data_IF_126854199451
#
_entry.id   IF_126854199451
#
_cell.length_a   1.000
_cell.length_b   1.000
_cell.length_c   1.000
_cell.angle_alpha   90.00
_cell.angle_beta   90.00
_cell.angle_gamma   90.00
#
_symmetry.space_group_name_H-M   'P 1'
#
loop_
_entity.id
_entity.type
_entity.pdbx_description
1 polymer ?
#
# COMPACT_ATOMS: atom_id res chain seq x y z
N UNK A 1 -24.65 -3.07 -63.53
CA UNK A 1 -23.25 -2.93 -63.00
C UNK A 1 -23.62 -3.16 -61.37
N UNK A 2 -23.76 -4.42 -61.01
CA UNK A 2 -24.25 -5.19 -60.33
C UNK A 2 -22.74 -5.41 -59.47
N UNK A 3 -23.45 -5.16 -57.98
CA UNK A 3 -23.84 -5.69 -56.60
C UNK A 3 -21.94 -6.94 -56.07
N UNK A 4 -20.98 -6.59 -56.74
CA UNK A 4 -19.67 -7.00 -56.08
C UNK A 4 -19.47 -6.43 -54.87
N UNK A 5 -19.34 -5.03 -54.54
CA UNK A 5 -18.39 -4.29 -53.77
C UNK A 5 -19.39 -4.35 -52.59
N UNK A 6 -20.78 -4.51 -52.51
CA UNK A 6 -22.02 -4.04 -51.66
C UNK A 6 -21.30 -5.56 -50.50
N UNK A 7 -21.47 -6.96 -51.05
CA UNK A 7 -21.11 -7.97 -49.77
C UNK A 7 -19.28 -7.82 -49.37
N UNK A 8 -18.31 -7.14 -50.38
CA UNK A 8 -16.81 -7.25 -49.80
C UNK A 8 -17.09 -6.00 -48.50
N UNK A 9 -18.18 -5.11 -49.05
CA UNK A 9 -18.29 -3.69 -47.80
C UNK A 9 -18.63 -4.31 -46.30
N UNK A 10 -19.80 -5.09 -46.64
CA UNK A 10 -20.70 -5.78 -45.84
C UNK A 10 -20.07 -6.69 -44.54
N UNK A 11 -19.02 -7.61 -45.27
CA UNK A 11 -18.04 -8.60 -44.50
C UNK A 11 -16.96 -7.88 -43.89
N UNK A 12 -16.34 -6.40 -44.56
CA UNK A 12 -15.37 -5.57 -43.62
C UNK A 12 -15.98 -4.76 -42.64
N UNK A 13 -17.19 -4.61 -42.96
CA UNK A 13 -17.82 -3.44 -41.65
C UNK A 13 -18.25 -4.21 -40.81
N UNK A 14 -18.38 -5.48 -41.32
CA UNK A 14 -19.40 -6.58 -39.49
C UNK A 14 -17.72 -7.27 -38.97
N UNK A 15 -17.01 -7.18 -39.44
CA UNK A 15 -15.31 -7.47 -39.18
C UNK A 15 -15.20 -6.44 -38.22
N UNK A 16 -15.07 -4.87 -38.59
CA UNK A 16 -14.91 -4.27 -37.84
C UNK A 16 -15.47 -4.28 -36.80
N UNK A 17 -16.60 -3.92 -36.55
CA UNK A 17 -18.05 -4.19 -35.34
C UNK A 17 -17.06 -4.73 -34.76
N UNK A 18 -17.16 -5.65 -35.33
CA UNK A 18 -16.63 -7.04 -34.09
C UNK A 18 -15.26 -6.92 -33.80
N UNK A 19 -14.35 -6.52 -33.90
CA UNK A 19 -12.94 -5.71 -33.47
C UNK A 19 -13.74 -4.71 -32.71
N UNK A 20 -14.17 -4.03 -32.96
CA UNK A 20 -14.31 -2.75 -32.43
C UNK A 20 -14.96 -3.01 -30.70
N UNK A 21 -16.18 -4.16 -30.99
CA UNK A 21 -16.76 -5.07 -30.12
C UNK A 21 -15.88 -5.33 -28.70
N UNK A 22 -15.18 -6.37 -29.48
CA UNK A 22 -14.07 -6.84 -28.85
C UNK A 22 -13.11 -6.03 -28.09
N UNK A 23 -12.41 -4.95 -28.91
CA UNK A 23 -11.42 -4.39 -27.90
C UNK A 23 -12.23 -3.38 -26.61
N UNK A 24 -13.34 -3.16 -26.66
CA UNK A 24 -14.05 -2.37 -25.94
C UNK A 24 -14.32 -3.01 -24.96
N UNK A 25 -14.70 -4.88 -24.93
CA UNK A 25 -15.08 -5.58 -24.09
C UNK A 25 -13.53 -5.61 -23.41
N UNK A 26 -12.74 -6.02 -24.19
CA UNK A 26 -11.17 -6.34 -23.55
C UNK A 26 -11.17 -4.86 -22.26
N UNK A 27 -10.97 -3.83 -23.05
CA UNK A 27 -10.94 -2.84 -21.98
C UNK A 27 -12.13 -2.66 -20.83
N UNK A 28 -13.01 -2.92 -20.82
CA UNK A 28 -13.79 -2.34 -19.68
C UNK A 28 -13.24 -4.20 -19.01
N UNK A 29 -12.92 -5.37 -19.05
CA UNK A 29 -12.41 -6.29 -18.33
C UNK A 29 -11.10 -5.60 -18.14
N UNK A 30 -10.34 -5.63 -18.27
CA UNK A 30 -9.19 -4.77 -17.92
C UNK A 30 -9.21 -3.36 -16.91
N UNK A 31 -10.28 -2.35 -16.95
CA UNK A 31 -10.26 -1.64 -16.21
C UNK A 31 -11.26 -2.57 -14.49
N UNK A 32 -12.23 -2.92 -15.04
CA UNK A 32 -12.62 -3.98 -13.61
C UNK A 32 -11.36 -4.59 -13.16
N UNK A 33 -10.54 -5.79 -13.31
CA UNK A 33 -9.41 -6.35 -13.06
C UNK A 33 -8.46 -5.02 -12.33
N UNK A 34 -8.30 -3.90 -12.48
CA UNK A 34 -7.63 -3.05 -12.19
C UNK A 34 -7.96 -2.42 -11.08
N UNK A 35 -9.67 -1.95 -11.13
CA UNK A 35 -10.27 -1.67 -10.29
C UNK A 35 -10.27 -2.99 -9.08
N UNK A 36 -10.45 -3.97 -9.34
CA UNK A 36 -10.26 -4.80 -8.68
C UNK A 36 -9.07 -5.23 -7.70
N UNK A 37 -8.49 -5.31 -8.51
CA UNK A 37 -6.90 -5.64 -7.74
C UNK A 37 -6.15 -4.08 -6.53
N UNK A 38 -6.42 -3.05 -6.87
CA UNK A 38 -6.46 -1.79 -6.33
C UNK A 38 -7.11 -1.94 -5.20
N UNK A 39 -8.14 -2.54 -5.02
CA UNK A 39 -9.09 -2.98 -3.59
C UNK A 39 -8.43 -4.12 -2.89
N UNK A 40 -8.16 -5.06 -3.67
CA UNK A 40 -7.57 -6.34 -2.85
C UNK A 40 -6.03 -6.79 -2.56
N UNK A 41 -5.25 -5.82 -3.16
CA UNK A 41 -3.87 -5.47 -2.88
C UNK A 41 -3.59 -4.78 -1.76
N UNK A 42 -3.50 -5.47 -0.78
CA UNK A 42 -2.91 -5.26 0.45
C UNK A 42 -1.66 -4.84 0.21
N UNK A 43 -0.94 -4.21 0.02
CA UNK A 43 0.83 -4.31 0.40
C UNK A 43 0.72 -4.42 2.12
N UNK A 44 1.48 -5.61 2.37
CA UNK A 44 1.32 -5.91 3.36
C UNK A 44 2.25 -5.13 4.27
N UNK A 45 2.12 -5.29 5.73
CA UNK A 45 3.29 -3.97 7.22
C UNK A 45 4.03 -5.40 7.06
N UNK A 46 5.51 -5.08 6.79
CA UNK A 46 6.20 -6.47 7.20
C UNK A 46 6.88 -5.88 8.77
N UNK A 47 6.70 -6.90 9.95
CA UNK A 47 7.37 -6.43 11.21
C UNK A 47 8.77 -7.66 11.47
N UNK A 48 9.65 -7.61 11.48
CA UNK A 48 10.73 -7.74 11.04
C UNK A 48 11.66 -7.76 12.32
N UNK A 49 12.82 -8.67 13.13
CA UNK A 49 13.88 -8.18 13.83
C UNK A 49 15.38 -8.52 12.79
N UNK A 50 16.04 -7.53 12.88
CA UNK A 50 17.44 -7.51 11.98
C UNK A 50 18.17 -9.00 13.01
N UNK A 51 18.60 -10.24 12.22
CA UNK A 51 19.29 -10.99 12.68
C UNK A 51 20.43 -10.88 13.62
N UNK A 52 21.03 -9.70 12.58
CA UNK A 52 22.58 -9.67 13.05
C UNK A 52 22.25 -8.29 14.17
N UNK A 53 21.73 -7.26 14.06
CA UNK A 53 21.62 -5.91 15.15
C UNK A 53 20.74 -6.25 16.03
N UNK A 54 19.42 -6.95 15.95
CA UNK A 54 18.58 -7.29 16.78
C UNK A 54 17.50 -5.80 16.79
N UNK A 55 17.32 -5.00 15.75
CA UNK A 55 16.77 -3.74 15.45
C UNK A 55 15.61 -4.53 14.96
N UNK A 56 14.34 -4.26 15.52
CA UNK A 56 12.61 -3.99 15.34
C UNK A 56 12.60 -3.16 14.22
N UNK A 57 12.09 -3.86 13.12
CA UNK A 57 11.70 -2.92 11.72
C UNK A 57 10.50 -3.00 11.45
N UNK A 58 9.60 -2.10 11.72
CA UNK A 58 8.57 -2.19 10.83
C UNK A 58 8.33 -1.71 9.30
N UNK A 59 7.82 -1.92 8.66
CA UNK A 59 8.00 -1.85 6.94
C UNK A 59 6.35 -1.42 6.49
N UNK A 60 5.69 -0.49 6.44
CA UNK A 60 4.43 -0.29 5.58
C UNK A 60 4.86 -0.30 4.10
N UNK A 61 3.43 -0.17 3.50
CA UNK A 61 3.68 0.45 2.36
C UNK A 61 4.08 1.92 1.94
N UNK A 62 4.59 2.30 0.77
CA UNK A 62 5.02 3.17 0.02
C UNK A 62 6.47 3.88 1.07
N UNK A 63 7.04 3.14 1.65
CA UNK A 63 8.65 3.22 2.61
C UNK A 63 9.38 4.24 2.04
N UNK A 64 9.40 4.18 0.48
CA UNK A 64 10.52 4.87 -0.47
C UNK A 64 10.05 6.57 -0.51
N UNK A 65 8.80 6.66 -0.39
CA UNK A 65 7.81 7.68 -0.56
C UNK A 65 7.53 8.73 0.66
N UNK A 66 7.14 7.85 2.23
CA UNK A 66 6.57 8.38 3.04
C UNK A 66 7.54 8.94 4.15
N UNK A 67 9.02 8.37 3.96
CA UNK A 67 10.35 8.33 4.85
C UNK A 67 9.85 6.96 5.85
N UNK A 68 11.23 7.22 6.65
CA UNK A 68 11.11 6.98 8.05
C UNK A 68 11.62 7.84 9.49
N UNK A 69 11.29 7.14 10.63
CA UNK A 69 11.39 7.19 11.84
C UNK A 69 12.45 5.96 12.41
N UNK A 70 13.40 6.95 13.27
CA UNK A 70 13.80 5.88 13.81
C UNK A 70 14.45 6.00 15.38
N UNK A 71 14.57 5.25 16.40
CA UNK A 71 14.73 5.24 17.61
C UNK A 71 15.53 4.40 18.51
N UNK A 72 15.98 4.49 19.59
CA UNK A 72 15.99 3.70 20.83
C UNK A 72 15.48 3.48 21.66
N UNK A 73 14.40 2.46 21.67
CA UNK A 73 13.18 1.59 22.57
C UNK A 73 13.52 0.72 23.62
N UNK A 74 13.45 1.27 24.96
CA UNK A 74 13.91 -0.11 26.05
C UNK A 74 15.51 -0.42 25.24
N UNK A 75 16.58 0.02 25.27
CA UNK A 75 17.98 -0.19 24.47
C UNK A 75 17.53 -0.93 22.86
N UNK A 76 16.94 -1.48 22.49
CA UNK A 76 16.55 -1.97 21.03
C UNK A 76 16.39 -0.90 20.14
N UNK A 77 16.96 -1.27 18.81
CA UNK A 77 17.25 0.35 17.91
C UNK A 77 15.35 -0.64 17.31
N UNK A 78 14.73 0.78 16.86
CA UNK A 78 13.43 0.65 15.98
C UNK A 78 13.36 1.52 15.04
N UNK A 79 13.28 0.85 13.98
CA UNK A 79 12.88 1.54 12.58
C UNK A 79 11.44 1.31 11.99
N UNK A 80 10.88 2.35 12.14
CA UNK A 80 9.46 2.58 11.22
C UNK A 80 9.66 3.51 9.97
N UNK A 81 9.12 2.43 8.59
CA UNK A 81 9.33 2.61 7.14
C UNK A 81 7.87 3.14 6.39
N UNK A 82 7.65 3.77 5.83
CA UNK A 82 6.21 3.55 4.98
C UNK A 82 5.36 4.11 6.16
N UNK A 83 3.81 3.62 5.27
CA UNK A 83 2.64 3.32 5.99
C UNK A 83 2.13 2.25 6.75
N UNK A 84 2.91 1.62 8.35
CA UNK A 84 2.15 1.04 8.64
C UNK A 84 0.94 0.48 8.73
N UNK A 85 0.13 -0.57 8.71
CA UNK A 85 -1.19 -0.76 8.85
C UNK A 85 -1.44 -0.94 10.03
N UNK A 86 -2.54 -0.55 10.60
CA UNK A 86 -2.45 0.00 12.52
C UNK A 86 -3.12 -1.62 12.97
N UNK A 87 -4.08 -2.70 11.95
CA UNK A 87 -4.17 -3.87 12.42
C UNK A 87 -3.07 -4.83 12.28
N UNK A 88 -2.47 -5.05 11.26
CA UNK A 88 -1.04 -5.54 11.30
C UNK A 88 -0.13 -5.22 12.49
N UNK A 89 -0.08 -4.27 13.01
CA UNK A 89 1.10 -3.96 14.42
C UNK A 89 0.16 -4.52 15.78
N UNK A 90 -1.48 -4.64 15.21
CA UNK A 90 -2.45 -4.81 16.20
C UNK A 90 -2.05 -6.52 16.83
N UNK A 91 -1.51 -7.03 16.08
CA UNK A 91 -1.82 -8.81 15.50
C UNK A 91 -0.32 -9.17 16.42
N UNK A 92 1.05 -8.10 16.93
CA UNK A 92 1.97 -7.70 17.21
C UNK A 92 2.14 -6.95 18.17
N UNK A 93 1.51 -7.71 19.18
CA UNK A 93 1.40 -6.10 20.55
C UNK A 93 3.03 -5.76 21.43
N UNK A 94 4.18 -6.79 20.90
CA UNK A 94 5.14 -5.94 21.17
C UNK A 94 5.48 -5.35 20.53
N UNK A 95 6.06 -5.36 18.75
CA UNK A 95 5.55 -4.47 17.88
C UNK A 95 4.73 -3.00 18.05
N UNK A 96 3.68 -3.29 18.19
CA UNK A 96 2.72 -2.17 18.55
C UNK A 96 3.55 -1.54 19.30
N UNK A 97 3.87 -1.70 20.70
CA UNK A 97 3.93 -1.23 21.81
C UNK A 97 5.85 -0.29 21.87
N UNK A 98 6.27 -1.16 20.65
CA UNK A 98 7.81 -0.03 20.16
C UNK A 98 7.25 1.09 19.65
N UNK A 99 6.15 0.77 18.68
CA UNK A 99 6.08 2.09 17.67
C UNK A 99 5.60 2.74 18.13
N UNK A 100 4.51 2.80 19.59
CA UNK A 100 4.01 3.98 20.19
C UNK A 100 4.88 4.47 21.27
N UNK A 101 5.67 4.00 21.93
CA UNK A 101 6.68 4.10 22.48
C UNK A 101 7.58 5.13 21.38
N UNK A 102 7.95 4.72 20.24
CA UNK A 102 9.18 5.63 19.44
C UNK A 102 7.98 6.62 18.92
N UNK A 103 6.84 6.52 18.63
CA UNK A 103 5.72 7.79 18.24
C UNK A 103 6.19 9.11 19.08
N UNK A 104 5.83 8.61 20.64
CA UNK A 104 6.02 9.56 21.62
C UNK A 104 7.19 9.98 22.53
N UNK A 105 8.64 9.02 21.67
CA UNK A 105 9.92 9.41 21.80
C UNK A 105 10.22 10.71 21.34
N UNK A 106 10.57 12.11 21.99
CA UNK A 106 11.20 13.58 21.58
C UNK A 106 12.51 13.39 20.92
N UNK A 107 13.36 12.10 21.01
CA UNK A 107 14.50 12.08 20.74
C UNK A 107 14.52 11.02 19.22
N UNK A 108 13.48 10.61 18.88
CA UNK A 108 13.21 9.77 17.46
C UNK A 108 13.66 11.30 16.29
N UNK A 109 14.03 10.31 15.52
CA UNK A 109 15.06 10.83 14.45
C UNK A 109 14.46 10.57 12.93
N UNK A 110 13.51 11.75 12.57
CA UNK A 110 12.58 11.65 11.43
C UNK A 110 13.70 11.76 10.09
N UNK A 111 13.29 10.95 9.07
CA UNK A 111 13.81 11.56 7.80
C UNK A 111 13.43 12.56 7.34
N UNK A 112 13.98 13.19 5.74
CA UNK A 112 13.61 14.11 5.31
C UNK A 112 12.43 13.80 4.73
N UNK A 113 10.98 14.73 4.28
CA UNK A 113 9.66 14.32 3.99
C UNK A 113 9.00 13.02 4.70
N UNK A 114 9.02 12.97 5.91
CA UNK A 114 8.21 11.97 6.93
C UNK A 114 7.36 12.66 7.95
N UNK A 115 6.69 13.59 7.16
CA UNK A 115 5.27 14.15 7.48
C UNK A 115 4.30 13.85 7.23
N UNK A 116 3.78 12.90 6.31
CA UNK A 116 2.82 11.95 6.09
C UNK A 116 2.90 10.94 7.48
N UNK A 117 4.30 10.06 7.37
CA UNK A 117 4.25 9.20 8.33
C UNK A 117 4.50 9.32 9.91
N UNK A 118 4.44 10.49 9.91
CA UNK A 118 4.16 11.68 11.35
C UNK A 118 2.81 11.69 11.64
N UNK A 119 2.13 12.36 10.53
CA UNK A 119 0.54 12.52 10.65
C UNK A 119 0.18 11.06 10.90
N UNK A 120 0.18 10.09 9.99
CA UNK A 120 -0.14 8.76 10.19
C UNK A 120 -0.02 7.92 11.61
N UNK A 121 1.34 8.27 12.20
CA UNK A 121 1.35 7.51 13.63
C UNK A 121 0.41 8.59 14.19
N UNK A 122 0.43 9.50 14.37
CA UNK A 122 -0.51 10.88 14.99
C UNK A 122 -1.76 10.50 15.00
N UNK A 123 -2.42 9.22 13.94
CA UNK A 123 -3.60 9.72 13.33
C UNK A 123 -4.50 9.27 14.50
N UNK A 124 -5.81 9.60 14.46
CA UNK A 124 -6.67 9.21 16.15
C UNK A 124 -6.62 7.59 16.27
N UNK A 125 -6.85 6.95 15.15
CA UNK A 125 -7.00 5.67 15.49
C UNK A 125 -5.72 4.46 15.88
N UNK A 126 -4.53 5.08 15.72
CA UNK A 126 -3.18 4.63 15.80
C UNK A 126 -3.17 4.67 17.48
N UNK A 127 -3.65 6.56 17.65
CA UNK A 127 -4.11 7.14 19.10
C UNK A 127 -4.50 5.72 20.33
N UNK A 128 -5.74 5.30 19.26
CA UNK A 128 -6.86 4.57 20.23
C UNK A 128 -5.90 2.96 20.08
N UNK A 129 -4.80 2.92 19.29
CA UNK A 129 -4.40 1.35 19.32
C UNK A 129 -3.22 1.69 20.46
N UNK A 130 -2.81 2.27 20.27
CA UNK A 130 -1.52 3.09 21.33
C UNK A 130 -2.06 3.26 22.76
N UNK A 131 -3.13 3.55 23.06
CA UNK A 131 -3.77 3.90 24.43
C UNK A 131 -4.97 2.50 25.25
N UNK A 132 -5.72 2.18 24.66
CA UNK A 132 -6.55 1.15 24.75
C UNK A 132 -6.25 -0.47 24.27
N UNK A 133 -5.43 -0.47 23.60
CA UNK A 133 -4.47 -1.90 23.20
C UNK A 133 -5.49 -2.14 21.46
N UNK A 134 -5.45 -2.93 21.11
CA UNK A 134 -6.21 -4.09 19.69
C UNK A 134 -7.75 -4.06 20.06
#
# INVERSE_FOLDING_TARGET
MTAIGEPLKMRRQKRFRAAMILAMTLLAITVVAAIWLAFTADAPTEIATDPETGALIVSGPEQDFVGRVDGRIRGQDVSVLGLPAYHALAENAEALARVCALRDDPAARWSEGSETLRAHLNSPEMIRYCRDGP
#
